data_IF_923664035080
#
_entry.id   IF_923664035080
#
_cell.length_a   1.000
_cell.length_b   1.000
_cell.length_c   1.000
_cell.angle_alpha   90.00
_cell.angle_beta   90.00
_cell.angle_gamma   90.00
#
_symmetry.space_group_name_H-M   'P 1'
#
loop_
_entity.id
_entity.type
_entity.pdbx_description
1 polymer ?
#
# COMPACT_ATOMS: atom_id res chain seq x y z
N UNK A 1 32.57 12.91 -92.12
CA UNK A 1 33.73 12.95 -91.09
C UNK A 1 33.74 13.62 -89.95
N UNK A 2 33.75 12.90 -88.57
CA UNK A 2 34.30 11.64 -88.44
C UNK A 2 33.49 11.23 -87.06
N UNK A 3 33.01 9.55 -87.31
CA UNK A 3 32.18 8.78 -86.41
C UNK A 3 33.53 8.57 -85.22
N UNK A 4 32.05 8.79 -84.29
CA UNK A 4 32.12 8.55 -82.75
C UNK A 4 32.16 7.05 -81.98
N UNK A 5 33.34 6.71 -81.99
CA UNK A 5 33.26 4.81 -81.76
C UNK A 5 33.30 5.22 -79.83
N UNK A 6 32.18 4.30 -79.23
CA UNK A 6 32.34 4.43 -78.09
C UNK A 6 32.97 3.17 -77.37
N UNK A 7 33.70 2.86 -76.51
CA UNK A 7 34.61 2.38 -75.43
C UNK A 7 33.89 2.02 -74.52
N UNK A 8 33.30 0.63 -74.33
CA UNK A 8 32.40 -0.05 -73.22
C UNK A 8 33.67 -0.19 -72.45
N UNK A 9 33.73 -0.15 -70.81
CA UNK A 9 34.34 -0.55 -69.91
C UNK A 9 33.26 -1.38 -69.16
N UNK A 10 33.82 -2.73 -68.99
CA UNK A 10 32.95 -3.85 -68.16
C UNK A 10 33.53 -3.69 -66.80
N UNK A 11 32.63 -2.87 -65.89
CA UNK A 11 33.06 -2.95 -63.74
C UNK A 11 32.08 -4.64 -63.55
N UNK A 12 33.13 -4.95 -63.13
CA UNK A 12 32.61 -6.25 -62.56
C UNK A 12 32.79 -6.05 -60.82
N UNK A 13 31.68 -6.15 -60.22
CA UNK A 13 31.20 -6.09 -59.45
C UNK A 13 31.25 -7.25 -58.08
N UNK A 14 32.12 -7.21 -57.36
CA UNK A 14 32.83 -7.73 -56.69
C UNK A 14 31.17 -7.54 -55.13
N UNK A 15 30.81 -8.18 -55.08
CA UNK A 15 29.15 -8.18 -53.78
C UNK A 15 29.82 -9.35 -52.86
N UNK A 16 30.79 -8.66 -51.36
CA UNK A 16 31.05 -8.71 -50.08
C UNK A 16 30.11 -9.03 -49.46
N UNK A 17 29.30 -9.64 -48.78
CA UNK A 17 28.20 -10.07 -47.92
C UNK A 17 29.04 -10.22 -46.94
N UNK A 18 28.63 -8.92 -45.97
CA UNK A 18 28.51 -8.77 -44.84
C UNK A 18 28.01 -8.79 -43.96
N UNK A 19 27.80 -10.41 -43.07
CA UNK A 19 27.14 -11.00 -42.34
C UNK A 19 27.40 -10.43 -41.06
N UNK A 20 26.02 -9.64 -40.81
CA UNK A 20 26.12 -9.09 -39.13
C UNK A 20 25.99 -10.39 -38.49
N UNK A 21 26.68 -10.68 -37.15
CA UNK A 21 26.35 -11.14 -36.47
C UNK A 21 25.91 -10.56 -35.36
N UNK A 22 24.45 -10.91 -35.58
CA UNK A 22 23.91 -10.21 -33.82
C UNK A 22 24.46 -10.38 -32.72
N UNK A 23 25.45 -9.98 -31.93
CA UNK A 23 26.16 -10.46 -30.59
C UNK A 23 25.06 -10.40 -29.46
N UNK A 24 24.51 -10.84 -28.92
CA UNK A 24 23.30 -11.63 -28.32
C UNK A 24 24.33 -11.49 -27.36
N UNK A 25 24.23 -9.99 -26.32
CA UNK A 25 25.01 -9.71 -24.90
C UNK A 25 23.62 -10.66 -24.23
N UNK A 26 24.08 -11.19 -23.00
CA UNK A 26 23.48 -11.76 -22.34
C UNK A 26 22.58 -10.98 -21.05
N UNK A 27 21.46 -11.18 -21.07
CA UNK A 27 20.60 -9.87 -20.27
C UNK A 27 21.10 -10.50 -18.93
N UNK A 28 21.63 -9.65 -18.58
CA UNK A 28 22.20 -9.70 -17.08
C UNK A 28 20.78 -9.59 -16.08
N UNK A 29 20.49 -10.85 -15.58
CA UNK A 29 19.47 -10.67 -14.26
C UNK A 29 20.00 -9.89 -13.23
N UNK A 30 19.05 -8.49 -13.12
CA UNK A 30 19.32 -7.84 -11.97
C UNK A 30 19.69 -8.58 -10.35
N UNK A 31 20.33 -8.71 -9.63
CA UNK A 31 20.61 -9.56 -8.67
C UNK A 31 20.02 -9.32 -7.23
N UNK A 32 18.71 -7.89 -7.62
CA UNK A 32 18.36 -7.43 -6.44
C UNK A 32 16.52 -6.99 -6.18
N UNK A 33 16.11 -7.75 -5.90
CA UNK A 33 14.59 -7.72 -6.01
C UNK A 33 13.52 -5.88 -5.63
N UNK A 34 12.85 -6.10 -6.50
CA UNK A 34 12.43 -4.29 -6.64
C UNK A 34 11.08 -4.61 -6.48
N UNK A 35 10.46 -3.76 -5.11
CA UNK A 35 8.85 -4.04 -4.82
C UNK A 35 8.26 -2.14 -5.42
N UNK A 36 7.22 -2.41 -5.47
CA UNK A 36 6.68 -1.37 -5.39
C UNK A 36 5.33 -0.82 -5.01
N UNK A 37 4.40 0.85 -4.35
CA UNK A 37 3.23 -0.03 -3.91
C UNK A 37 2.84 0.89 -2.88
N UNK A 38 1.92 -0.02 -2.10
CA UNK A 38 1.62 0.75 -1.00
C UNK A 38 2.01 1.06 0.07
N UNK A 39 1.74 2.43 0.47
CA UNK A 39 2.86 3.22 1.45
C UNK A 39 2.43 2.74 2.54
N UNK A 40 1.15 1.77 3.10
CA UNK A 40 0.65 0.90 4.38
C UNK A 40 1.46 -0.63 4.18
N UNK A 41 2.15 -0.83 3.35
CA UNK A 41 2.35 -2.40 3.04
C UNK A 41 4.05 -2.31 3.44
N UNK A 42 4.26 -1.08 2.97
CA UNK A 42 6.13 -0.56 3.04
C UNK A 42 6.29 -0.90 4.17
N UNK A 43 6.09 -0.91 5.72
CA UNK A 43 6.47 -0.66 6.94
C UNK A 43 6.66 -2.53 6.84
N UNK A 44 5.60 -3.38 6.70
CA UNK A 44 5.89 -4.44 6.28
C UNK A 44 6.90 -5.72 5.76
N UNK A 45 7.09 -4.93 4.65
CA UNK A 45 7.66 -5.33 3.60
C UNK A 45 9.09 -4.79 3.72
N UNK A 46 9.34 -3.92 4.23
CA UNK A 46 10.67 -3.08 4.65
C UNK A 46 11.15 -4.39 6.12
N UNK A 47 10.30 -4.60 7.06
CA UNK A 47 11.33 -5.36 7.94
C UNK A 47 11.29 -6.85 7.50
N UNK A 48 10.45 -7.61 6.55
CA UNK A 48 10.46 -8.54 5.81
C UNK A 48 11.95 -8.67 4.99
N UNK A 49 11.95 -7.70 4.49
CA UNK A 49 13.48 -7.76 3.55
C UNK A 49 14.41 -7.58 4.18
N UNK A 50 14.25 -7.00 5.15
CA UNK A 50 15.51 -6.44 6.22
C UNK A 50 16.12 -7.68 6.79
N UNK A 51 14.64 -8.57 6.82
CA UNK A 51 15.12 -9.81 7.42
C UNK A 51 15.40 -11.28 6.52
N UNK A 52 15.59 -10.83 5.24
CA UNK A 52 15.29 -11.78 4.33
C UNK A 52 17.25 -11.32 3.72
N UNK A 53 17.20 -10.14 3.93
CA UNK A 53 19.12 -9.51 3.74
C UNK A 53 19.52 -9.90 4.56
N UNK A 54 19.59 -9.92 6.03
CA UNK A 54 20.22 -9.87 6.95
C UNK A 54 21.05 -11.85 6.75
N UNK A 55 20.16 -12.95 6.21
CA UNK A 55 20.63 -14.18 5.91
C UNK A 55 22.08 -14.26 5.11
N UNK A 56 22.25 -13.05 4.01
CA UNK A 56 23.20 -13.30 3.53
C UNK A 56 23.08 -13.51 2.30
N UNK A 57 22.74 -15.08 2.09
CA UNK A 57 21.73 -15.15 0.69
C UNK A 57 21.50 -14.33 -0.07
N UNK A 58 21.14 -13.45 -0.11
CA UNK A 58 20.36 -12.97 -1.01
C UNK A 58 20.57 -11.00 -0.49
N UNK A 59 20.60 -9.95 -1.57
CA UNK A 59 20.17 -8.77 -1.51
C UNK A 59 18.89 -8.16 -1.15
N UNK A 60 19.34 -7.33 0.17
CA UNK A 60 18.16 -6.81 0.72
C UNK A 60 17.56 -6.22 -0.28
N UNK A 61 15.65 -6.61 -0.63
CA UNK A 61 14.87 -5.84 -1.40
C UNK A 61 14.99 -4.37 -1.22
N UNK A 62 15.20 -3.45 -2.41
CA UNK A 62 14.42 -2.55 -2.68
C UNK A 62 13.09 -2.27 -2.56
N UNK A 63 12.31 -1.01 -2.02
CA UNK A 63 11.29 -1.07 -2.26
C UNK A 63 10.88 0.78 -2.07
N UNK A 64 10.01 0.94 -2.97
CA UNK A 64 9.56 1.85 -3.11
C UNK A 64 8.13 2.44 -2.73
N UNK A 65 7.78 3.42 -2.01
CA UNK A 65 6.07 3.42 -1.97
C UNK A 65 5.69 4.81 -2.87
N UNK A 66 4.47 4.32 -3.44
CA UNK A 66 4.20 4.93 -4.78
C UNK A 66 2.61 4.87 -4.85
N UNK A 67 1.85 4.40 -3.85
CA UNK A 67 0.71 3.93 -3.65
C UNK A 67 0.17 2.85 -4.26
N UNK A 68 -0.74 2.36 -3.79
CA UNK A 68 -0.90 0.74 -4.63
C UNK A 68 -1.37 0.76 -5.86
N UNK A 69 -2.19 2.11 -6.16
CA UNK A 69 -2.35 2.56 -8.02
C UNK A 69 -1.48 2.85 -8.62
N UNK A 70 -0.08 3.10 -8.35
CA UNK A 70 0.54 3.65 -8.98
C UNK A 70 2.15 2.96 -8.47
N UNK A 71 2.18 2.35 -7.64
CA UNK A 71 2.79 0.46 -7.98
C UNK A 71 1.99 -0.40 -9.33
N UNK A 72 0.73 -0.74 -9.06
CA UNK A 72 -0.08 -1.75 -9.72
C UNK A 72 -0.20 -0.92 -11.59
N UNK A 73 0.61 0.50 -11.45
CA UNK A 73 0.73 0.97 -13.04
C UNK A 73 2.28 0.26 -13.24
N UNK A 74 3.21 0.65 -12.55
CA UNK A 74 4.57 0.69 -12.51
C UNK A 74 5.09 -0.98 -12.79
N UNK A 75 4.15 -2.06 -11.96
CA UNK A 75 4.32 -3.80 -11.80
C UNK A 75 4.05 -3.65 -13.57
N UNK A 76 2.84 -3.44 -13.77
CA UNK A 76 1.91 -3.74 -14.83
C UNK A 76 2.72 -3.34 -16.14
N UNK A 77 3.61 -2.32 -16.15
CA UNK A 77 4.24 -1.96 -17.33
C UNK A 77 5.00 -3.26 -17.96
N UNK A 78 5.63 -4.55 -17.78
CA UNK A 78 5.30 -5.56 -18.44
C UNK A 78 6.39 -6.32 -17.87
N UNK A 79 7.41 -6.99 -18.49
CA UNK A 79 7.89 -8.31 -18.02
C UNK A 79 9.44 -7.88 -18.42
N UNK A 80 10.63 -8.36 -17.51
CA UNK A 80 12.14 -8.40 -17.98
C UNK A 80 12.42 -6.78 -16.20
N UNK A 81 13.80 -7.15 -16.42
CA UNK A 81 14.95 -6.77 -15.04
C UNK A 81 14.54 -5.30 -15.08
N UNK A 82 14.14 -4.14 -15.54
CA UNK A 82 14.08 -2.74 -15.60
C UNK A 82 12.42 -2.55 -15.05
N UNK A 83 11.60 -3.49 -14.79
CA UNK A 83 10.58 -3.70 -14.01
C UNK A 83 10.29 -4.68 -12.90
N UNK A 84 9.37 -3.57 -11.82
CA UNK A 84 9.00 -3.98 -10.53
C UNK A 84 8.72 -5.83 -10.26
N UNK A 85 9.63 -6.46 -9.63
CA UNK A 85 8.76 -8.17 -9.25
C UNK A 85 7.33 -8.07 -8.62
N UNK A 86 7.45 -7.01 -7.53
CA UNK A 86 6.80 -6.91 -6.53
C UNK A 86 5.26 -5.87 -6.59
N UNK A 87 4.16 -6.24 -6.38
CA UNK A 87 3.67 -4.64 -5.75
C UNK A 87 2.71 -4.96 -4.56
N UNK A 88 3.10 -4.11 -3.76
CA UNK A 88 2.45 -3.81 -2.51
C UNK A 88 0.62 -3.16 -2.76
N UNK A 89 0.22 -3.79 -2.04
CA UNK A 89 -1.36 -2.99 -2.07
C UNK A 89 -2.23 -3.30 -1.12
N UNK A 90 -3.21 -2.38 -0.68
CA UNK A 90 -3.84 -2.01 0.45
C UNK A 90 -5.37 -2.57 -0.09
N UNK A 91 -5.24 -3.24 -1.22
CA UNK A 91 -6.55 -3.64 -2.05
C UNK A 91 -6.62 -4.50 -2.74
N UNK A 92 -7.73 -5.85 -2.95
CA UNK A 92 -7.32 -6.60 -4.28
C UNK A 92 -6.77 -5.77 -5.55
N UNK A 93 -6.03 -6.25 -6.39
CA UNK A 93 -6.15 -5.64 -7.65
C UNK A 93 -7.77 -5.82 -8.85
N UNK A 94 -7.28 -4.57 -9.26
CA UNK A 94 -8.93 -4.20 -9.86
C UNK A 94 -8.91 -4.95 -10.96
N UNK A 95 -10.20 -6.04 -11.86
CA UNK A 95 -10.14 -6.37 -13.50
C UNK A 95 -9.58 -4.69 -14.41
N UNK A 96 -9.88 -3.74 -14.24
CA UNK A 96 -9.15 -3.03 -15.40
C UNK A 96 -7.22 -3.24 -14.95
N UNK A 97 -6.92 -3.18 -13.91
CA UNK A 97 -5.34 -3.74 -13.65
C UNK A 97 -5.31 -5.20 -13.66
N UNK A 98 -5.67 -6.17 -14.22
CA UNK A 98 -5.53 -7.06 -14.28
C UNK A 98 -5.16 -7.04 -15.82
N UNK A 99 -6.44 -6.46 -16.87
CA UNK A 99 -6.37 -6.03 -17.96
C UNK A 99 -5.17 -5.79 -18.63
N UNK A 100 -5.13 -4.90 -17.93
CA UNK A 100 -3.62 -3.92 -18.39
C UNK A 100 -2.37 -4.56 -18.12
N UNK A 101 -2.08 -5.21 -17.01
CA UNK A 101 -0.99 -6.66 -17.03
C UNK A 101 -1.22 -7.70 -17.80
N UNK A 102 -2.08 -7.98 -18.45
CA UNK A 102 -2.17 -9.36 -19.17
C UNK A 102 -1.52 -8.47 -20.73
N UNK A 103 -2.31 -7.29 -21.40
CA UNK A 103 -2.10 -6.62 -22.69
C UNK A 103 -0.39 -6.28 -22.45
N UNK A 104 0.06 -6.10 -21.54
CA UNK A 104 1.98 -5.86 -21.57
C UNK A 104 2.39 -7.47 -21.09
N UNK A 105 1.81 -8.40 -20.90
CA UNK A 105 2.16 -9.58 -21.05
C UNK A 105 2.68 -10.16 -19.44
N UNK A 106 2.52 -9.26 -18.44
CA UNK A 106 2.13 -9.68 -17.24
C UNK A 106 0.81 -10.47 -17.02
N UNK A 107 0.99 -12.03 -17.60
CA UNK A 107 0.24 -12.70 -17.25
C UNK A 107 -0.15 -13.69 -15.66
N UNK A 108 0.54 -14.08 -15.66
CA UNK A 108 0.43 -14.87 -14.72
C UNK A 108 1.45 -14.55 -13.05
N UNK A 109 0.00 -13.59 -12.03
CA UNK A 109 0.37 -13.16 -10.99
C UNK A 109 0.15 -14.06 -9.78
N UNK A 110 0.89 -13.92 -8.95
CA UNK A 110 0.69 -14.50 -7.75
C UNK A 110 0.07 -13.10 -6.54
N UNK A 111 -1.65 -13.65 -6.51
CA UNK A 111 -1.65 -12.80 -5.56
C UNK A 111 -1.89 -13.38 -3.70
N UNK A 112 -0.94 -12.49 -2.75
CA UNK A 112 -0.66 -13.56 -1.11
C UNK A 112 -1.55 -12.25 -0.53
N UNK A 113 -2.77 -12.31 -0.43
CA UNK A 113 -3.23 -11.54 0.97
C UNK A 113 -2.44 -11.78 2.38
N UNK A 114 -1.75 -11.33 2.96
CA UNK A 114 -1.02 -11.49 3.83
C UNK A 114 -1.38 -11.35 5.13
N UNK A 115 -2.58 -10.11 5.44
CA UNK A 115 -3.40 -10.40 6.46
C UNK A 115 -4.20 -8.98 6.43
N UNK A 116 -4.52 -8.23 7.70
CA UNK A 116 -5.39 -7.35 8.00
C UNK A 116 -4.52 -5.89 8.25
N UNK A 117 -5.58 -4.71 8.55
CA UNK A 117 -5.15 -3.38 8.97
C UNK A 117 -6.47 -2.77 9.33
N UNK A 118 -6.55 -2.21 10.51
CA UNK A 118 -7.17 -1.93 11.60
C UNK A 118 -6.65 0.09 12.16
N UNK A 119 -7.31 0.73 11.35
CA UNK A 119 -6.95 2.42 11.81
C UNK A 119 -8.11 2.97 12.91
N UNK A 120 -7.89 3.06 14.31
CA UNK A 120 -8.23 3.50 15.00
C UNK A 120 -8.26 5.25 15.18
N UNK A 121 -9.46 5.68 15.79
CA UNK A 121 -9.87 6.88 15.63
C UNK A 121 -9.50 7.14 17.09
N UNK A 122 -8.25 7.32 17.82
CA UNK A 122 -8.27 7.60 19.09
C UNK A 122 -8.31 9.01 19.82
N UNK A 123 -8.84 8.90 20.95
CA UNK A 123 -8.83 9.86 22.46
C UNK A 123 -7.92 9.54 23.63
N UNK A 124 -7.62 10.59 24.50
CA UNK A 124 -7.51 9.63 26.11
C UNK A 124 -8.68 8.94 26.69
N UNK A 125 -7.92 7.58 27.55
CA UNK A 125 -8.72 6.99 28.20
C UNK A 125 -9.69 7.24 29.08
N UNK A 126 -9.14 8.99 29.57
CA UNK A 126 -10.65 9.36 30.66
C UNK A 126 -11.24 10.56 29.47
N UNK A 127 -11.03 10.35 27.79
CA UNK A 127 -11.97 11.08 27.06
C UNK A 127 -13.41 11.10 27.22
N UNK A 128 -14.50 12.09 26.92
CA UNK A 128 -15.95 11.13 26.77
C UNK A 128 -15.77 10.59 25.35
N UNK A 129 -16.18 8.79 25.33
CA UNK A 129 -16.53 8.48 24.20
C UNK A 129 -17.83 8.99 23.32
N UNK A 130 -16.82 8.44 22.18
CA UNK A 130 -17.70 8.85 20.80
C UNK A 130 -18.39 8.17 19.89
N UNK A 131 -19.25 8.09 19.60
CA UNK A 131 -19.34 7.09 17.91
C UNK A 131 -19.77 7.85 16.74
N UNK A 132 -18.68 7.78 15.30
CA UNK A 132 -18.60 8.80 14.66
C UNK A 132 -18.92 7.90 13.37
N UNK A 133 -20.03 8.70 12.40
CA UNK A 133 -19.55 8.26 10.95
C UNK A 133 -18.49 8.90 10.19
N UNK A 134 -18.16 8.12 9.13
CA UNK A 134 -17.20 8.59 8.10
C UNK A 134 -17.78 9.81 7.75
N UNK A 135 -18.91 10.45 7.44
CA UNK A 135 -19.37 11.57 6.96
C UNK A 135 -19.32 12.83 7.86
N UNK A 136 -19.33 12.24 9.09
CA UNK A 136 -19.09 12.92 10.19
C UNK A 136 -17.43 13.32 10.42
N UNK A 137 -16.69 12.53 10.20
CA UNK A 137 -15.04 12.79 10.45
C UNK A 137 -14.86 13.28 8.82
N UNK A 138 -15.55 13.04 7.98
CA UNK A 138 -14.95 14.01 6.87
C UNK A 138 -15.36 15.58 6.67
N UNK A 139 -16.19 15.87 7.59
CA UNK A 139 -16.74 16.99 7.93
C UNK A 139 -16.31 17.90 8.27
N UNK A 140 -14.95 16.92 9.70
CA UNK A 140 -14.50 17.96 10.19
C UNK A 140 -12.98 18.30 10.05
N UNK A 141 -12.81 17.40 9.42
CA UNK A 141 -11.55 17.29 8.69
C UNK A 141 -11.58 17.64 7.30
N UNK A 142 -12.05 18.18 6.41
CA UNK A 142 -12.34 18.31 5.19
C UNK A 142 -11.95 19.87 4.65
N UNK A 143 -10.96 20.18 3.73
CA UNK A 143 -10.90 21.18 3.00
C UNK A 143 -11.86 21.42 2.49
N UNK A 144 -12.56 21.06 1.29
CA UNK A 144 -13.39 21.30 0.68
C UNK A 144 -15.31 21.01 1.28
N UNK A 145 -15.01 21.34 2.69
CA UNK A 145 -16.31 20.91 3.31
C UNK A 145 -16.86 22.20 4.66
N UNK A 146 -17.89 21.81 4.96
CA UNK A 146 -18.30 23.26 5.76
C UNK A 146 -17.17 23.27 7.07
N UNK A 147 -16.45 23.30 7.17
CA UNK A 147 -14.87 23.47 8.70
C UNK A 147 -15.57 24.16 9.90
N UNK A 148 -16.23 22.97 10.55
CA UNK A 148 -17.01 23.75 11.78
C UNK A 148 -15.74 23.75 12.45
N UNK A 149 -15.75 24.49 13.76
CA UNK A 149 -15.04 24.73 15.20
C UNK A 149 -15.37 23.81 16.36
N UNK A 150 -16.44 23.34 16.49
CA UNK A 150 -16.93 22.47 17.63
C UNK A 150 -17.73 21.22 17.39
N UNK A 151 -17.30 20.08 17.80
CA UNK A 151 -18.11 18.84 17.12
C UNK A 151 -19.38 19.30 17.03
N UNK A 152 -20.53 19.33 18.15
CA UNK A 152 -21.59 19.88 18.46
C UNK A 152 -22.10 20.71 16.96
N UNK A 153 -21.49 20.81 16.21
CA UNK A 153 -21.89 21.89 14.78
C UNK A 153 -21.94 20.86 13.84
N UNK A 154 -21.48 19.84 14.27
CA UNK A 154 -21.74 18.34 13.03
C UNK A 154 -22.70 17.97 13.37
N UNK A 155 -23.01 17.24 14.59
CA UNK A 155 -24.63 16.62 15.28
C UNK A 155 -24.11 17.08 16.82
N UNK A 156 -25.63 17.82 17.17
CA UNK A 156 -26.27 18.67 18.43
C UNK A 156 -25.95 17.43 19.40
N UNK A 157 -26.63 16.35 18.68
CA UNK A 157 -25.81 15.47 20.26
C UNK A 157 -24.26 14.92 20.65
N UNK A 158 -23.28 15.67 20.07
CA UNK A 158 -21.81 15.84 20.71
C UNK A 158 -21.66 16.80 21.40
N UNK A 159 -20.54 16.61 22.14
CA UNK A 159 -20.57 17.89 23.09
C UNK A 159 -19.81 19.00 22.75
N UNK A 160 -20.13 20.31 22.96
CA UNK A 160 -19.33 21.76 22.93
C UNK A 160 -17.80 21.46 22.97
N UNK A 161 -17.11 20.81 22.09
CA UNK A 161 -15.91 20.63 22.33
C UNK A 161 -15.27 20.96 21.17
N UNK A 162 -14.43 22.04 21.38
CA UNK A 162 -13.50 22.28 20.00
C UNK A 162 -12.60 20.52 19.35
N UNK A 163 -12.78 21.23 17.95
CA UNK A 163 -12.17 20.12 16.63
C UNK A 163 -10.74 19.84 17.05
N UNK A 164 -9.97 19.13 17.31
CA UNK A 164 -8.79 18.98 17.34
C UNK A 164 -8.02 17.73 17.14
N UNK A 165 -7.44 17.18 15.67
CA UNK A 165 -7.45 16.30 15.56
C UNK A 165 -6.00 16.19 15.31
N UNK A 166 -4.76 15.17 15.61
CA UNK A 166 -3.79 15.12 14.98
C UNK A 166 -3.41 13.84 13.84
N UNK A 167 -3.45 14.15 12.86
CA UNK A 167 -3.25 13.17 11.75
C UNK A 167 -1.43 12.75 11.18
N UNK A 168 -1.21 11.26 10.58
CA UNK A 168 -0.27 11.43 10.57
C UNK A 168 0.22 12.18 9.40
N UNK A 169 1.62 12.10 8.85
CA UNK A 169 2.12 12.79 7.74
C UNK A 169 1.75 12.53 6.42
N UNK A 170 1.72 13.15 5.52
CA UNK A 170 1.10 12.89 4.12
C UNK A 170 2.14 11.68 3.60
N UNK A 171 3.53 11.01 4.26
CA UNK A 171 4.31 10.05 3.68
C UNK A 171 3.70 8.69 4.69
N UNK A 172 2.63 8.73 5.74
CA UNK A 172 2.23 8.12 6.21
C UNK A 172 1.24 6.97 5.42
N UNK A 173 1.42 5.37 6.07
CA UNK A 173 0.50 4.37 5.32
C UNK A 173 -0.59 4.28 6.14
N UNK A 174 -0.69 5.01 7.64
CA UNK A 174 -1.61 4.96 8.35
C UNK A 174 -2.64 6.52 7.42
N UNK A 175 -2.40 7.64 7.37
CA UNK A 175 -2.78 8.71 6.70
C UNK A 175 -3.41 8.34 5.08
N UNK A 176 -2.84 7.02 4.64
CA UNK A 176 -3.54 6.44 3.19
C UNK A 176 -4.18 5.80 3.31
N UNK A 177 -4.44 4.95 4.54
CA UNK A 177 -5.39 3.90 4.88
C UNK A 177 -6.75 4.95 5.31
N UNK A 178 -6.60 6.13 6.11
CA UNK A 178 -7.90 6.85 6.70
C UNK A 178 -7.98 7.88 5.09
N UNK A 179 -7.22 8.40 4.44
CA UNK A 179 -7.85 8.78 3.18
C UNK A 179 -8.96 7.86 2.25
N UNK A 180 -8.02 6.73 2.33
CA UNK A 180 -8.56 5.87 1.64
C UNK A 180 -10.38 4.99 1.99
N UNK A 181 -10.75 5.05 3.41
CA UNK A 181 -11.64 4.66 3.78
C UNK A 181 -12.05 5.40 4.84
N UNK A 182 -12.03 6.76 5.01
CA UNK A 182 -12.75 7.48 5.86
C UNK A 182 -12.83 8.91 4.89
N UNK A 183 -12.00 9.14 4.40
CA UNK A 183 -12.12 10.72 3.63
C UNK A 183 -12.78 10.75 1.86
N UNK A 184 -12.77 9.70 1.89
CA UNK A 184 -13.13 9.11 0.40
C UNK A 184 -14.70 8.52 0.32
N UNK A 185 -14.72 7.73 1.20
CA UNK A 185 -16.26 7.64 1.86
C UNK A 185 -17.04 8.35 2.29
N UNK A 186 -16.26 9.42 3.18
CA UNK A 186 -17.52 10.19 4.04
C UNK A 186 -17.97 11.56 2.82
N UNK A 187 -16.89 11.55 1.86
CA UNK A 187 -16.70 13.14 0.85
C UNK A 187 -18.47 13.30 0.04
N UNK A 188 -18.69 14.27 -0.05
CA UNK A 188 -20.07 14.18 -1.07
C UNK A 188 -19.86 14.40 -2.22
N UNK A 189 -20.90 14.08 -2.87
CA UNK A 189 -20.94 13.79 -4.46
C UNK A 189 -20.47 15.21 -4.60
N UNK A 190 -20.98 16.36 -4.70
CA UNK A 190 -20.65 17.49 -5.24
C UNK A 190 -18.72 17.90 -5.17
N UNK A 191 -18.64 17.46 -4.54
CA UNK A 191 -17.31 17.54 -3.50
C UNK A 191 -16.39 16.68 -4.66
N UNK A 192 -16.82 15.38 -4.93
CA UNK A 192 -16.15 14.45 -6.02
C UNK A 192 -16.10 14.83 -6.96
N UNK A 193 -16.98 15.87 -7.69
CA UNK A 193 -16.76 16.48 -9.19
C UNK A 193 -15.50 17.46 -8.99
N UNK A 194 -15.29 18.16 -8.16
CA UNK A 194 -14.45 19.23 -8.37
C UNK A 194 -12.97 18.10 -8.86
N UNK A 195 -12.48 17.20 -7.90
CA UNK A 195 -11.46 16.58 -8.73
C UNK A 195 -11.43 15.05 -7.57
N UNK A 196 -10.19 14.24 -8.34
CA UNK A 196 -10.15 12.58 -7.52
C UNK A 196 -9.55 12.75 -5.96
N UNK A 197 -8.85 13.65 -6.14
CA UNK A 197 -8.16 14.54 -4.77
C UNK A 197 -9.00 15.57 -3.91
N UNK A 198 -9.33 16.24 -4.32
CA UNK A 198 -10.73 17.00 -3.75
C UNK A 198 -11.16 16.26 -1.54
N UNK A 199 -11.70 15.28 -2.30
CA UNK A 199 -11.77 14.46 -0.97
C UNK A 199 -11.00 14.57 0.30
N UNK A 200 -9.78 13.86 -0.38
CA UNK A 200 -8.59 13.95 0.65
C UNK A 200 -7.25 14.90 0.92
N UNK A 201 -8.17 16.09 0.65
CA UNK A 201 -7.40 17.60 1.41
C UNK A 201 -7.85 17.80 2.54
N UNK A 202 -7.15 17.37 3.32
CA UNK A 202 -7.55 18.31 4.87
C UNK A 202 -7.40 19.62 5.03
N UNK A 203 -8.33 19.86 5.94
CA UNK A 203 -8.07 21.56 6.08
C UNK A 203 -6.98 22.35 6.90
N UNK A 204 -6.10 22.95 6.67
CA UNK A 204 -5.48 23.95 7.36
C UNK A 204 -5.41 24.87 8.34
N UNK A 205 -6.45 24.87 8.83
CA UNK A 205 -7.09 26.13 9.85
C UNK A 205 -6.95 26.04 10.68
N UNK A 206 -5.84 24.60 11.44
CA UNK A 206 -5.43 23.85 12.72
C UNK A 206 -6.41 23.44 13.43
N UNK A 207 -7.96 22.51 12.90
CA UNK A 207 -8.59 21.75 13.73
C UNK A 207 -7.86 20.30 13.39
N UNK A 208 -7.11 20.25 12.12
CA UNK A 208 -6.05 19.16 11.53
C UNK A 208 -4.83 19.50 11.91
N UNK A 209 -3.91 18.77 12.87
CA UNK A 209 -2.80 19.52 13.12
C UNK A 209 -2.21 17.80 12.30
N UNK A 210 -1.27 18.31 11.77
CA UNK A 210 -0.27 17.28 10.71
C UNK A 210 0.79 16.45 12.28
N UNK A 211 1.02 15.68 12.06
CA UNK A 211 1.91 15.03 13.40
C UNK A 211 3.20 14.31 12.38
N UNK A 212 4.41 14.12 13.42
CA UNK A 212 5.31 13.54 12.73
C UNK A 212 5.12 12.08 12.47
N UNK A 213 6.13 11.34 12.09
CA UNK A 213 6.15 9.97 11.89
C UNK A 213 6.31 9.35 13.58
N UNK A 214 6.83 9.48 14.65
CA UNK A 214 6.24 9.45 15.43
C UNK A 214 5.40 8.71 16.69
N UNK A 215 4.40 8.00 16.19
CA UNK A 215 3.03 7.68 16.78
C UNK A 215 3.63 8.00 18.59
N UNK A 216 4.46 7.62 19.25
CA UNK A 216 4.47 7.62 20.71
C UNK A 216 4.24 8.82 21.27
N UNK A 217 4.49 10.24 20.27
CA UNK A 217 3.73 11.55 20.95
C UNK A 217 2.85 11.74 20.64
N UNK A 218 2.34 10.93 19.74
CA UNK A 218 0.59 11.38 19.46
C UNK A 218 0.18 10.94 21.12
N UNK A 219 0.09 9.59 21.43
CA UNK A 219 -0.29 8.50 22.77
C UNK A 219 0.03 10.04 23.65
N UNK A 220 1.11 10.18 23.81
CA UNK A 220 1.35 11.10 25.25
C UNK A 220 0.70 12.61 24.72
N UNK A 221 0.70 13.23 23.95
CA UNK A 221 -0.48 14.44 23.54
C UNK A 221 -1.94 13.93 23.59
N UNK A 222 -2.84 12.88 23.55
CA UNK A 222 -3.87 12.43 24.07
C UNK A 222 -3.98 12.06 25.02
N UNK A 223 -3.02 11.52 26.21
CA UNK A 223 -3.14 11.41 27.41
C UNK A 223 -3.08 12.60 28.02
N UNK A 224 -2.17 13.65 27.65
CA UNK A 224 -2.70 15.24 28.38
C UNK A 224 -3.59 15.79 27.81
N UNK A 225 -4.53 15.47 27.33
CA UNK A 225 -5.47 16.44 26.44
C UNK A 225 -6.72 15.45 25.93
N UNK A 226 -7.35 15.46 27.21
CA UNK A 226 -8.90 14.88 26.97
C UNK A 226 -10.36 15.43 25.60
N UNK A 227 -9.46 16.44 25.04
CA UNK A 227 -10.26 16.76 23.73
C UNK A 227 -9.49 16.72 22.77
N UNK A 228 -8.73 16.10 22.73
CA UNK A 228 -7.78 15.67 21.40
C UNK A 228 -7.87 13.97 20.99
N UNK A 229 -7.72 14.39 19.35
CA UNK A 229 -8.19 12.93 18.79
C UNK A 229 -6.72 13.12 17.97
N UNK A 230 -6.68 11.40 17.81
CA UNK A 230 -5.74 10.79 17.27
C UNK A 230 -5.80 9.65 16.33
N UNK A 231 -4.85 9.58 15.20
CA UNK A 231 -4.85 8.36 14.18
C UNK A 231 -4.21 7.56 14.01
N UNK A 232 -4.51 6.30 14.39
CA UNK A 232 -3.13 5.07 14.74
C UNK A 232 -3.51 3.93 13.93
N UNK A 233 -2.83 2.97 13.65
CA UNK A 233 -2.82 1.63 13.29
C UNK A 233 -3.50 0.98 14.58
N UNK A 234 -3.89 -0.17 14.22
CA UNK A 234 -4.86 -0.92 15.91
C UNK A 234 -3.90 -1.27 16.63
N UNK A 235 -2.55 -1.92 16.13
CA UNK A 235 -1.33 -2.55 17.25
C UNK A 235 -1.09 -1.48 17.91
N UNK A 236 -0.97 -0.09 18.04
CA UNK A 236 -0.66 1.02 18.09
C UNK A 236 -1.32 1.58 19.40
N UNK A 237 -2.79 0.90 18.94
CA UNK A 237 -4.00 1.37 20.02
C UNK A 237 -4.00 -0.19 21.27
N UNK A 238 -3.39 -1.01 20.75
CA UNK A 238 -3.68 -2.49 21.42
C UNK A 238 -2.79 -1.86 22.63
N UNK A 239 -1.07 -1.88 22.12
CA UNK A 239 -0.17 -1.88 22.78
C UNK A 239 -0.14 -0.38 24.04
N UNK A 240 -1.31 0.32 23.80
CA UNK A 240 -1.23 1.64 25.27
C UNK A 240 -3.02 1.59 25.26
N UNK A 241 -3.57 0.59 25.47
CA UNK A 241 -4.66 0.86 26.01
C UNK A 241 -4.99 0.81 27.22
N UNK A 242 -4.15 1.07 28.14
CA UNK A 242 -4.16 1.86 29.51
C UNK A 242 -4.09 3.38 29.37
N UNK A 243 -4.00 3.80 28.02
CA UNK A 243 -3.98 5.21 28.00
C UNK A 243 -4.82 5.78 27.09
N UNK A 244 -5.31 5.00 26.31
CA UNK A 244 -5.71 5.90 24.73
C UNK A 244 -7.20 4.78 24.81
N UNK A 245 -7.66 5.18 24.34
CA UNK A 245 -9.49 4.98 23.60
C UNK A 245 -9.59 5.05 22.07
N UNK A 246 -10.33 3.73 21.72
CA UNK A 246 -10.69 4.15 20.48
C UNK A 246 -12.32 4.75 20.42
N UNK A 247 -12.75 6.09 19.31
CA UNK A 247 -14.05 5.78 19.22
C UNK A 247 -14.69 4.47 18.08
N UNK A 248 -15.96 4.61 18.41
CA UNK A 248 -16.77 3.75 18.18
C UNK A 248 -16.76 4.66 16.43
N UNK A 249 -16.92 3.68 15.32
CA UNK A 249 -17.33 4.18 14.21
C UNK A 249 -18.07 3.39 13.86
N UNK A 250 -19.96 4.16 13.07
CA UNK A 250 -20.79 3.45 12.35
C UNK A 250 -21.28 2.02 13.56
N UNK A 251 -20.98 2.57 14.70
CA UNK A 251 -21.78 1.91 15.94
C UNK A 251 -20.89 0.79 16.53
N UNK A 252 -19.68 0.45 15.35
CA UNK A 252 -18.99 -1.01 15.52
C UNK A 252 -17.48 -0.52 15.98
N UNK A 253 -17.32 -1.13 17.18
CA UNK A 253 -15.89 -1.01 18.17
C UNK A 253 -14.72 -1.55 17.03
N UNK A 254 -13.62 -1.33 17.51
CA UNK A 254 -12.29 -2.05 16.46
C UNK A 254 -11.82 -2.83 17.46
N UNK A 255 -11.63 -3.84 17.14
CA UNK A 255 -10.80 -5.22 17.58
C UNK A 255 -10.94 -5.88 16.32
N UNK A 256 -10.22 -6.86 17.28
CA UNK A 256 -8.90 -8.33 16.41
C UNK A 256 -10.55 -8.57 15.19
N UNK A 257 -11.06 -9.14 15.91
CA UNK A 257 -12.79 -9.54 15.14
C UNK A 257 -13.21 -8.69 14.21
N UNK A 258 -13.54 -7.68 14.81
CA UNK A 258 -14.62 -6.95 13.66
C UNK A 258 -13.19 -6.31 12.86
N UNK A 259 -11.97 -6.69 12.77
CA UNK A 259 -10.78 -6.42 11.66
C UNK A 259 -10.70 -7.31 10.82
N UNK A 260 -10.62 -8.52 11.30
CA UNK A 260 -10.94 -9.67 10.63
C UNK A 260 -12.35 -9.46 9.54
N UNK A 261 -13.12 -9.73 10.49
CA UNK A 261 -14.69 -9.75 9.68
C UNK A 261 -14.93 -8.59 8.65
N UNK A 262 -13.99 -7.50 9.05
CA UNK A 262 -14.37 -6.59 7.95
C UNK A 262 -15.53 -5.71 8.51
N UNK A 263 -16.40 -5.86 9.35
CA UNK A 263 -17.42 -5.07 10.44
C UNK A 263 -16.77 -4.28 10.19
N UNK A 264 -15.51 -3.56 11.00
CA UNK A 264 -14.88 -2.51 11.10
C UNK A 264 -14.76 -1.34 10.24
N UNK A 265 -15.30 -0.21 10.02
CA UNK A 265 -15.47 0.33 8.78
C UNK A 265 -14.22 0.74 8.20
N UNK A 266 -13.42 0.67 8.93
CA UNK A 266 -11.74 1.52 8.78
C UNK A 266 -10.78 -0.10 8.84
N UNK A 267 -11.07 -1.22 8.50
CA UNK A 267 -10.79 -2.20 8.25
C UNK A 267 -10.20 -2.74 7.05
N UNK A 268 -9.06 -3.19 6.42
CA UNK A 268 -8.52 -3.57 5.34
C UNK A 268 -8.12 -4.56 4.94
N UNK A 269 -8.11 -5.23 3.51
CA UNK A 269 -7.06 -6.55 3.83
C UNK A 269 -5.45 -5.49 2.91
N UNK A 270 -4.56 -6.85 3.72
CA UNK A 270 -2.92 -6.45 2.99
C UNK A 270 -2.71 -7.16 1.60
N UNK A 271 -2.18 -7.03 0.93
CA UNK A 271 -1.81 -7.87 -0.18
C UNK A 271 -0.67 -7.31 -0.59
N UNK A 272 0.39 -8.08 -1.34
CA UNK A 272 1.30 -7.87 -2.43
C UNK A 272 1.00 -8.79 -3.51
N UNK A 273 1.72 -8.60 -4.67
CA UNK A 273 1.33 -8.76 -5.97
C UNK A 273 2.82 -9.48 -6.83
N UNK A 274 3.21 -10.98 -7.18
CA UNK A 274 4.51 -11.46 -7.47
C UNK A 274 4.13 -11.54 -8.75
N UNK A 275 5.19 -10.95 -9.61
CA UNK A 275 5.68 -11.96 -11.10
C UNK A 275 6.05 -12.74 -11.22
N UNK A 276 4.85 -14.36 -11.69
CA UNK A 276 5.45 -15.53 -11.83
C UNK A 276 6.69 -15.49 -12.72
N UNK A 277 6.79 -15.20 -13.62
CA UNK A 277 7.92 -14.99 -15.08
C UNK A 277 8.92 -14.22 -14.46
N UNK A 278 8.85 -13.30 -13.26
CA UNK A 278 10.61 -13.24 -12.23
C UNK A 278 11.35 -14.21 -11.61
N UNK A 279 10.23 -15.34 -10.99
CA UNK A 279 10.43 -15.84 -10.35
C UNK A 279 11.80 -16.65 -10.46
N UNK A 280 12.21 -16.96 -12.14
CA UNK A 280 12.99 -17.99 -12.37
C UNK A 280 14.48 -17.22 -13.27
N UNK A 281 13.91 -15.61 -12.91
CA UNK A 281 15.14 -15.09 -13.65
C UNK A 281 15.82 -13.85 -12.26
N UNK A 282 14.95 -13.60 -11.63
CA UNK A 282 15.50 -12.28 -10.62
C UNK A 282 15.43 -13.49 -9.04
N UNK A 283 16.82 -13.70 -8.59
CA UNK A 283 17.35 -14.87 -7.65
C UNK A 283 16.55 -14.06 -6.27
N UNK A 284 16.23 -15.00 -5.27
CA UNK A 284 15.60 -14.58 -4.42
C UNK A 284 13.45 -14.42 -4.25
N UNK A 285 13.17 -14.19 -5.42
CA UNK A 285 11.47 -13.82 -5.19
C UNK A 285 10.83 -15.32 -5.02
N UNK A 286 11.11 -16.02 -4.99
CA UNK A 286 10.79 -17.35 -4.65
C UNK A 286 10.90 -17.57 -2.98
N UNK A 287 12.06 -17.26 -2.42
CA UNK A 287 12.27 -17.21 -1.31
C UNK A 287 11.75 -15.81 -0.29
N UNK A 288 11.79 -15.08 -1.13
CA UNK A 288 10.98 -13.80 -0.23
C UNK A 288 9.72 -13.92 -0.41
N UNK A 289 9.15 -14.26 -1.32
CA UNK A 289 7.59 -14.95 -1.06
C UNK A 289 7.18 -15.74 0.38
N UNK A 290 7.75 -17.20 -0.11
CA UNK A 290 7.95 -18.20 1.31
C UNK A 290 8.07 -17.37 2.42
N UNK A 291 9.20 -16.43 2.82
CA UNK A 291 9.71 -15.56 4.25
C UNK A 291 8.47 -15.06 4.04
N UNK A 292 7.68 -13.71 3.22
CA UNK A 292 6.91 -13.21 4.01
C UNK A 292 5.62 -14.14 4.34
N UNK A 293 5.03 -14.97 3.44
CA UNK A 293 4.31 -15.97 4.08
C UNK A 293 4.21 -16.85 5.39
N UNK A 294 5.55 -17.07 5.69
CA UNK A 294 6.12 -17.43 6.82
C UNK A 294 4.82 -17.66 7.91
N UNK A 295 4.86 -18.54 9.02
CA UNK A 295 4.26 -18.04 10.24
C UNK A 295 5.03 -17.44 10.90
N UNK A 296 6.78 -17.44 10.82
CA UNK A 296 7.75 -16.88 11.76
C UNK A 296 7.40 -15.24 11.62
N UNK A 297 6.55 -14.65 10.26
CA UNK A 297 6.47 -13.40 9.84
C UNK A 297 4.92 -13.31 10.55
N UNK A 298 3.62 -14.22 9.45
CA UNK A 298 2.64 -13.50 9.78
C UNK A 298 1.32 -14.35 11.01
N UNK A 299 2.25 -15.32 11.32
CA UNK A 299 1.25 -16.26 12.92
C UNK A 299 0.58 -14.71 13.31
N UNK A 300 -0.29 -15.08 14.83
CA UNK A 300 -0.57 -14.72 15.86
C UNK A 300 1.01 -14.07 16.54
N UNK A 301 1.70 -14.97 16.74
CA UNK A 301 3.55 -14.84 17.10
C UNK A 301 4.50 -14.30 16.10
N UNK A 302 3.50 -13.51 15.18
CA UNK A 302 4.61 -13.40 14.05
C UNK A 302 4.98 -11.84 14.19
N UNK A 303 6.52 -11.56 13.77
CA UNK A 303 7.07 -10.69 13.94
C UNK A 303 6.55 -9.02 13.31
N UNK A 304 5.33 -9.58 12.25
CA UNK A 304 5.01 -8.17 11.59
C UNK A 304 3.60 -7.99 12.91
N UNK A 305 2.94 -8.72 14.02
CA UNK A 305 2.05 -8.24 14.67
C UNK A 305 2.96 -7.02 15.77
N UNK A 306 3.79 -6.72 16.11
CA UNK A 306 4.72 -5.26 16.44
C UNK A 306 4.40 -4.39 15.38
N UNK A 307 4.32 -4.64 14.51
CA UNK A 307 4.10 -3.49 13.07
C UNK A 307 2.97 -3.33 13.08
N UNK A 308 1.66 -3.79 13.72
CA UNK A 308 0.58 -3.24 13.41
C UNK A 308 -0.32 -4.61 12.67
N UNK A 309 0.74 -5.52 12.64
CA UNK A 309 -0.50 -6.47 11.34
C UNK A 309 -1.56 -7.26 12.21
N UNK A 310 -3.33 -7.36 11.89
CA UNK A 310 -3.73 -7.88 12.02
C UNK A 310 -3.35 -9.16 11.28
N UNK A 311 -3.96 -10.75 11.82
CA UNK A 311 -3.05 -11.49 11.29
C UNK A 311 -4.34 -12.20 10.66
N UNK A 312 -4.19 -13.49 9.37
CA UNK A 312 -5.35 -13.96 9.22
C UNK A 312 -5.34 -14.65 9.87
N UNK A 313 -6.84 -15.86 10.05
CA UNK A 313 -7.28 -16.81 10.39
C UNK A 313 -6.02 -18.21 9.93
N UNK A 314 -5.98 -18.77 11.04
CA UNK A 314 -4.89 -20.13 10.86
C UNK A 314 -5.03 -20.77 9.37
N UNK A 315 -6.19 -21.22 8.93
CA UNK A 315 -6.82 -22.07 7.85
C UNK A 315 -6.62 -20.62 6.76
N UNK A 316 -6.44 -19.77 6.39
CA UNK A 316 -6.43 -18.79 5.51
C UNK A 316 -4.88 -18.74 5.79
N UNK A 317 -3.98 -18.51 6.68
CA UNK A 317 -2.33 -18.51 6.66
C UNK A 317 -2.12 -20.28 5.94
N UNK A 318 -2.77 -20.78 6.23
CA UNK A 318 -2.59 -22.57 6.21
C UNK A 318 -2.41 -22.12 3.95
N UNK A 319 -3.41 -22.07 4.03
CA UNK A 319 -4.20 -21.74 2.30
C UNK A 319 -3.15 -20.90 1.35
N UNK A 320 -2.52 -19.88 2.32
CA UNK A 320 -1.35 -19.01 1.54
C UNK A 320 -0.22 -19.55 1.76
N UNK A 321 -0.02 -20.24 2.79
CA UNK A 321 1.46 -20.70 2.20
C UNK A 321 1.36 -21.78 1.47
N UNK A 322 0.61 -22.51 1.25
CA UNK A 322 -0.09 -23.55 0.06
C UNK A 322 0.35 -22.55 -1.33
N UNK A 323 -0.60 -21.81 -1.68
CA UNK A 323 -0.34 -21.10 -2.87
C UNK A 323 1.20 -20.81 -3.11
N UNK A 324 1.94 -19.92 -1.97
CA UNK A 324 3.35 -19.59 -2.04
C UNK A 324 3.98 -20.67 -2.61
N UNK A 325 4.21 -21.55 -2.30
CA UNK A 325 5.16 -22.70 -2.15
C UNK A 325 4.28 -23.55 -3.66
N UNK A 326 3.38 -23.10 -3.79
CA UNK A 326 2.66 -23.92 -5.25
C UNK A 326 2.83 -23.33 -6.12
N UNK A 327 3.57 -21.55 -6.27
CA UNK A 327 3.64 -20.56 -7.22
C UNK A 327 1.70 -20.76 -7.77
N UNK A 328 0.69 -21.02 -7.06
CA UNK A 328 -0.35 -20.72 -7.92
C UNK A 328 -0.88 -19.28 -8.21
N UNK A 329 -0.63 -19.17 -9.31
CA UNK A 329 -1.43 -17.88 -10.20
C UNK A 329 -3.02 -17.64 -9.64
N UNK A 330 -3.52 -16.05 -9.47
CA UNK A 330 -4.74 -15.80 -9.49
C UNK A 330 -5.06 -15.71 -10.82
N UNK A 331 -6.60 -16.58 -10.62
CA UNK A 331 -7.78 -16.80 -11.62
C UNK A 331 -8.14 -15.76 -12.85
#
# INVERSE_FOLDING_TARGET
MFENKKTQFTVNTLATTVLLASISLPAFARDQIQIVGSSTVYPFSTLVAERFGSTGKYKTPVIESTGTGGGMKLFCKGIGTQHPDISNASRAIKPSELKNCKKNGVGEIIEVKFGNDGIAFSSSIDAQKFDFTRKQLWTAMAEHGPKPTYWNEIDATFPRTKIAILTPPPTSGTRDAWNAKVMKKGCPADVKKISKKACQKMREDGAVIEAGENDALIVQKLEANNSLFGIFGFGYLENNSDRIQAAKIEGVEISLETIQSYEYPIARPLFFYVKKAHMDIIPGVYEYLNSFASERAISDDGYLIDAGLVPLTEEQRIALRVKAKNKISLK
#
